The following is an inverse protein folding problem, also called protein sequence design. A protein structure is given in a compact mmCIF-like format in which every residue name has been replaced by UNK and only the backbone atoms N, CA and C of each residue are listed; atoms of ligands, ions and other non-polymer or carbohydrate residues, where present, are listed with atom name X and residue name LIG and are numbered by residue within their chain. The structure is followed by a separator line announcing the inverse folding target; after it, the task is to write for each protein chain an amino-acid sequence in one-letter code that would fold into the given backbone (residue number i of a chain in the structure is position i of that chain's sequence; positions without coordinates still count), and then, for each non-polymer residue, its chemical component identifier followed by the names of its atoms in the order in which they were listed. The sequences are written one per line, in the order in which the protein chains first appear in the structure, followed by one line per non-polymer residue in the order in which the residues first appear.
data_IF_150434241263
#
_entry.id   IF_150434241263
#
_cell.length_a   1.000
_cell.length_b   1.000
_cell.length_c   1.000
_cell.angle_alpha   90.00
_cell.angle_beta   90.00
_cell.angle_gamma   90.00
#
_symmetry.space_group_name_H-M   'P 1'
#
loop_
_entity.id
_entity.type
_entity.pdbx_description
1 polymer ?
#
# COMPACT_ATOMS: atom_id res chain seq x y z
N UNK A 1 -33.83 29.64 3.84
CA UNK A 1 -33.10 28.77 3.08
C UNK A 1 -31.44 29.21 3.42
N UNK A 2 -31.08 30.50 3.66
CA UNK A 2 -29.38 30.93 3.35
C UNK A 2 -28.77 30.59 4.80
N UNK A 3 -29.23 30.32 6.09
CA UNK A 3 -29.05 29.92 7.15
C UNK A 3 -28.44 28.80 7.60
N UNK A 4 -29.02 27.75 7.01
CA UNK A 4 -28.44 26.42 7.06
C UNK A 4 -27.07 26.09 6.28
N UNK A 5 -27.09 26.80 4.93
CA UNK A 5 -25.83 26.81 4.54
C UNK A 5 -24.86 26.95 5.05
N UNK A 6 -24.77 28.16 5.66
CA UNK A 6 -24.00 28.66 6.63
C UNK A 6 -23.20 28.05 8.01
N UNK A 7 -24.04 27.36 8.37
CA UNK A 7 -24.06 26.58 9.23
C UNK A 7 -22.90 24.87 8.93
N UNK A 8 -23.41 24.29 7.59
CA UNK A 8 -22.59 23.40 7.42
C UNK A 8 -21.05 23.61 6.45
N UNK A 9 -21.42 25.03 6.12
CA UNK A 9 -19.73 25.35 5.64
C UNK A 9 -18.92 25.80 6.52
N UNK A 10 -19.69 26.18 8.28
CA UNK A 10 -18.63 26.98 9.50
C UNK A 10 -18.40 25.41 10.19
N UNK A 11 -19.04 24.37 9.96
CA UNK A 11 -18.47 22.82 10.55
C UNK A 11 -17.56 22.37 9.69
N UNK A 12 -17.58 22.30 8.31
CA UNK A 12 -16.47 21.69 7.70
C UNK A 12 -15.11 22.46 7.61
N UNK A 13 -15.23 23.53 7.75
CA UNK A 13 -13.95 24.65 8.00
C UNK A 13 -13.26 24.15 9.18
N UNK A 14 -14.43 24.18 10.22
CA UNK A 14 -13.55 23.98 11.15
C UNK A 14 -13.17 22.15 11.72
N UNK A 15 -13.45 21.17 11.10
CA UNK A 15 -13.10 19.96 10.57
C UNK A 15 -11.81 19.73 10.09
N UNK A 16 -12.02 20.91 8.95
CA UNK A 16 -10.70 20.42 8.54
C UNK A 16 -9.29 21.05 9.21
N UNK A 17 -9.80 22.58 9.90
CA UNK A 17 -8.79 23.27 10.84
C UNK A 17 -8.07 22.12 11.80
N UNK A 18 -9.11 21.49 12.62
CA UNK A 18 -8.96 20.51 13.14
C UNK A 18 -7.91 19.17 13.03
N UNK A 19 -8.27 18.66 12.11
CA UNK A 19 -7.59 17.39 10.97
C UNK A 19 -6.16 17.88 11.00
N UNK A 20 -5.93 19.15 10.53
CA UNK A 20 -4.22 19.81 10.10
C UNK A 20 -3.31 19.72 11.56
N UNK A 21 -4.49 20.79 12.79
CA UNK A 21 -3.27 20.42 13.44
C UNK A 21 -3.07 19.36 14.63
N UNK A 22 -4.22 18.23 13.94
CA UNK A 22 -4.08 17.01 15.27
C UNK A 22 -2.96 16.03 14.44
N UNK A 23 -3.13 16.24 13.14
CA UNK A 23 -1.44 15.81 12.29
C UNK A 23 0.01 16.47 12.78
N UNK A 24 -0.06 17.63 12.52
CA UNK A 24 0.95 18.49 12.95
C UNK A 24 1.35 17.91 14.56
N UNK A 25 0.34 17.86 15.64
CA UNK A 25 0.72 17.52 16.77
C UNK A 25 1.07 15.89 16.69
N UNK A 26 0.40 14.59 16.35
CA UNK A 26 1.26 13.92 15.90
C UNK A 26 2.14 13.44 15.28
N UNK A 27 2.63 14.23 14.54
CA UNK A 27 4.12 14.74 13.56
C UNK A 27 5.50 14.87 14.82
N UNK A 28 5.13 15.97 15.50
CA UNK A 28 5.84 16.26 16.60
C UNK A 28 6.34 15.25 17.66
N UNK A 29 4.97 14.60 18.28
CA UNK A 29 5.46 13.70 18.81
C UNK A 29 5.78 12.50 18.60
N UNK A 30 5.51 12.03 16.81
CA UNK A 30 6.50 10.87 16.51
C UNK A 30 7.94 10.99 16.35
N UNK A 31 8.07 12.18 16.12
CA UNK A 31 9.64 12.52 15.72
C UNK A 31 10.14 12.73 16.97
N UNK A 32 9.84 12.96 18.10
CA UNK A 32 10.49 13.55 19.58
C UNK A 32 10.31 11.69 19.64
N UNK A 33 9.94 11.13 20.15
CA UNK A 33 9.64 9.23 20.62
C UNK A 33 10.93 8.80 19.70
N UNK A 34 11.27 9.03 18.30
CA UNK A 34 12.08 8.46 17.17
C UNK A 34 13.36 9.37 17.76
N UNK A 35 13.26 10.25 17.85
CA UNK A 35 15.23 10.82 18.48
C UNK A 35 15.36 10.61 19.89
N UNK A 36 14.58 10.29 20.47
CA UNK A 36 14.94 9.79 22.42
C UNK A 36 15.17 8.18 22.08
N UNK A 37 14.79 7.97 21.41
CA UNK A 37 14.97 6.23 21.04
C UNK A 37 15.95 5.87 20.29
N UNK A 38 16.41 6.73 19.39
CA UNK A 38 17.88 6.62 18.96
C UNK A 38 18.96 6.84 19.51
N UNK A 39 18.49 7.82 20.25
CA UNK A 39 19.98 8.47 21.56
C UNK A 39 20.18 7.51 22.21
N UNK A 40 18.85 7.02 22.59
CA UNK A 40 18.73 5.59 23.93
C UNK A 40 19.36 4.47 23.22
N UNK A 41 18.87 4.11 22.11
CA UNK A 41 19.58 3.14 21.22
C UNK A 41 20.91 2.87 20.93
N UNK A 42 21.45 4.99 20.74
CA UNK A 42 22.89 4.88 20.05
C UNK A 42 24.20 4.75 21.64
N UNK A 43 23.31 5.33 22.55
CA UNK A 43 23.93 4.97 23.92
C UNK A 43 23.46 3.46 24.86
N UNK A 44 23.01 3.03 24.42
CA UNK A 44 22.95 1.49 24.67
C UNK A 44 23.95 0.41 24.07
N UNK A 45 23.88 0.71 22.34
CA UNK A 45 25.11 0.54 21.48
C UNK A 45 25.90 0.34 22.02
N UNK A 46 26.73 1.66 22.64
CA UNK A 46 28.08 2.19 23.05
C UNK A 46 28.87 1.29 23.91
N UNK A 47 27.48 0.72 25.16
CA UNK A 47 27.59 0.33 25.90
C UNK A 47 28.10 -1.05 25.45
N UNK A 48 27.34 -1.96 24.69
CA UNK A 48 27.61 -3.26 24.09
C UNK A 48 28.71 -3.51 24.04
N UNK A 49 29.59 -4.54 24.52
CA UNK A 49 30.35 -5.65 23.99
C UNK A 49 30.11 -6.41 22.79
N UNK A 50 31.32 -6.43 22.13
CA UNK A 50 31.12 -7.53 20.90
C UNK A 50 30.36 -9.02 21.78
N UNK A 51 31.05 -9.41 22.52
CA UNK A 51 30.51 -10.43 23.39
C UNK A 51 28.97 -10.57 23.99
N UNK A 52 28.42 -9.31 24.40
CA UNK A 52 27.02 -9.00 24.79
C UNK A 52 25.79 -9.20 23.41
N UNK A 53 27.39 -8.48 22.35
CA UNK A 53 26.34 -8.06 20.68
C UNK A 53 26.12 -10.05 19.94
N UNK A 54 26.93 -10.71 20.45
CA UNK A 54 27.14 -12.04 20.04
C UNK A 54 25.95 -12.82 20.55
N UNK A 55 25.97 -12.48 21.96
CA UNK A 55 24.88 -13.46 23.06
C UNK A 55 23.59 -12.94 22.92
N UNK A 56 23.22 -11.56 22.24
CA UNK A 56 22.09 -11.01 21.67
C UNK A 56 21.29 -11.93 20.75
N UNK A 57 22.61 -12.21 19.72
CA UNK A 57 22.25 -11.86 18.17
C UNK A 57 21.93 -13.76 18.46
N UNK A 58 22.76 -14.50 19.23
CA UNK A 58 22.40 -15.64 18.90
C UNK A 58 20.29 -16.29 20.10
N UNK A 59 20.47 -15.35 20.77
CA UNK A 59 19.37 -15.56 21.78
C UNK A 59 18.38 -14.98 20.53
N UNK A 60 18.13 -13.98 20.13
CA UNK A 60 17.14 -13.42 18.83
C UNK A 60 16.95 -14.79 17.98
N UNK A 61 18.18 -15.18 17.21
CA UNK A 61 18.09 -16.12 16.44
C UNK A 61 17.31 -18.07 17.51
N UNK A 62 18.19 -17.73 18.11
CA UNK A 62 17.31 -19.19 18.94
C UNK A 62 15.08 -18.97 19.18
N UNK A 63 15.21 -17.66 19.39
CA UNK A 63 13.81 -17.30 19.66
C UNK A 63 13.28 -17.40 19.07
N UNK A 64 13.67 -16.43 17.50
CA UNK A 64 12.88 -16.98 16.38
C UNK A 64 12.61 -18.10 15.82
N UNK A 65 13.81 -18.50 15.75
CA UNK A 65 13.80 -20.24 15.04
C UNK A 65 13.11 -20.85 16.21
N UNK A 66 12.88 -21.12 17.62
CA UNK A 66 11.83 -21.67 18.48
C UNK A 66 10.36 -21.13 18.10
N UNK A 67 9.85 -20.05 17.21
CA UNK A 67 8.89 -19.76 17.58
C UNK A 67 8.25 -20.07 16.05
N UNK A 68 9.51 -20.33 15.11
CA UNK A 68 8.53 -20.78 13.84
C UNK A 68 8.63 -22.09 14.08
N UNK A 69 9.94 -23.12 14.61
CA UNK A 69 9.10 -24.37 14.77
C UNK A 69 8.03 -24.82 15.49
N UNK A 70 7.63 -23.68 16.75
CA UNK A 70 6.42 -23.81 17.23
C UNK A 70 5.24 -23.57 16.42
N UNK A 71 5.45 -22.67 15.32
CA UNK A 71 4.57 -22.55 14.59
C UNK A 71 3.89 -23.99 13.43
N UNK A 72 5.13 -24.66 12.70
CA UNK A 72 5.06 -25.60 12.33
C UNK A 72 4.76 -26.76 12.97
N UNK A 73 5.05 -26.86 14.10
CA UNK A 73 4.33 -27.65 15.20
C UNK A 73 3.07 -28.12 15.23
N UNK A 74 2.31 -26.44 15.53
CA UNK A 74 1.19 -26.38 16.03
C UNK A 74 0.11 -26.70 14.42
N UNK A 75 0.49 -26.31 13.50
CA UNK A 75 0.33 -26.43 11.89
C UNK A 75 0.18 -27.99 11.64
N UNK A 76 1.09 -28.17 11.60
CA UNK A 76 0.91 -29.96 11.92
C UNK A 76 0.30 -30.83 12.35
N UNK A 77 0.27 -30.55 13.72
CA UNK A 77 -0.64 -31.44 14.65
C UNK A 77 -2.03 -30.77 14.53
N UNK A 78 -2.49 -29.72 14.52
CA UNK A 78 -3.63 -29.23 14.14
C UNK A 78 -4.23 -29.69 12.86
N UNK A 79 -4.58 -30.91 12.45
CA UNK A 79 -5.16 -31.10 11.65
C UNK A 79 -6.55 -30.66 11.54
N UNK A 80 -7.52 -30.03 11.16
CA UNK A 80 -9.03 -29.95 11.19
C UNK A 80 -9.15 -28.35 12.42
N UNK A 81 -8.17 -27.82 12.77
CA UNK A 81 -8.54 -26.59 12.98
C UNK A 81 -8.06 -25.70 12.13
N UNK A 82 -8.95 -24.44 11.37
CA UNK A 82 -9.06 -23.75 10.80
C UNK A 82 -7.97 -22.31 11.51
N UNK A 83 -7.16 -22.33 12.44
CA UNK A 83 -6.12 -21.69 12.67
C UNK A 83 -5.93 -21.05 11.23
N UNK A 84 -6.55 -19.45 10.49
CA UNK A 84 -6.41 -18.85 9.74
C UNK A 84 -5.29 -17.98 10.65
N UNK A 85 -3.61 -18.02 10.45
CA UNK A 85 -2.84 -16.87 11.09
C UNK A 85 -3.88 -15.46 10.95
N UNK A 86 -4.09 -15.29 11.91
CA UNK A 86 -4.84 -13.51 11.50
C UNK A 86 -2.69 -13.17 12.14
N UNK A 87 -2.96 -12.68 10.54
CA UNK A 87 -1.31 -12.21 10.15
C UNK A 87 -1.47 -10.95 10.89
N UNK A 88 -0.90 -10.73 11.76
CA UNK A 88 -0.71 -9.42 12.51
C UNK A 88 -0.68 -8.23 11.88
N UNK A 89 -1.40 -7.33 12.32
CA UNK A 89 -1.63 -6.18 11.85
C UNK A 89 -0.61 -5.05 11.25
N UNK A 90 0.63 -6.04 10.69
CA UNK A 90 1.59 -5.29 10.20
C UNK A 90 0.96 -4.38 9.16
N UNK A 91 0.90 -3.09 9.07
CA UNK A 91 0.66 -2.22 7.63
C UNK A 91 1.82 -2.45 6.49
N UNK A 92 1.46 -3.66 6.03
CA UNK A 92 1.60 -4.07 4.74
C UNK A 92 0.88 -3.24 4.09
N UNK A 93 0.90 -2.36 3.37
CA UNK A 93 -0.05 -1.45 2.19
C UNK A 93 -0.40 -2.34 1.33
N UNK A 94 -1.47 -3.53 2.10
CA UNK A 94 -2.10 -4.41 1.54
C UNK A 94 -3.26 -3.67 0.53
N UNK A 95 -2.87 -3.77 -0.49
CA UNK A 95 -3.67 -3.13 -1.36
C UNK A 95 -5.10 -4.02 -1.43
N UNK A 96 -5.93 -3.50 -1.21
CA UNK A 96 -7.43 -4.40 -0.77
C UNK A 96 -8.10 -5.04 -2.10
N UNK A 97 -7.69 -6.53 -2.05
CA UNK A 97 -7.81 -7.06 -3.07
C UNK A 97 -9.44 -8.44 -1.96
N UNK A 98 -10.47 -7.29 -1.95
CA UNK A 98 -11.15 -7.79 -1.39
C UNK A 98 -11.58 -9.04 -1.77
N UNK A 99 -11.50 -10.39 -0.94
CA UNK A 99 -11.72 -11.51 -1.43
C UNK A 99 -13.39 -11.91 -0.99
N UNK A 100 -14.23 -10.85 -0.68
CA UNK A 100 -15.63 -11.17 -0.76
C UNK A 100 -16.06 -10.26 -1.95
N UNK A 101 -14.94 -9.23 -2.80
CA UNK A 101 -14.82 -8.63 -4.21
C UNK A 101 -14.04 -9.41 -4.58
N UNK A 102 -14.54 -10.66 -4.93
CA UNK A 102 -14.69 -11.17 -6.37
C UNK A 102 -15.85 -10.16 -6.86
N UNK A 103 -15.25 -9.35 -7.06
CA UNK A 103 -16.11 -8.50 -8.36
C UNK A 103 -15.79 -10.03 -9.34
N UNK A 104 -16.88 -10.44 -9.51
CA UNK A 104 -17.54 -11.22 -10.85
C UNK A 104 -17.10 -10.15 -11.65
N UNK A 105 -16.01 -10.07 -12.37
CA UNK A 105 -15.97 -9.43 -13.55
C UNK A 105 -17.12 -9.20 -14.21
N UNK A 106 -17.73 -8.44 -14.11
CA UNK A 106 -18.77 -8.64 -14.63
C UNK A 106 -18.24 -8.73 -16.21
N UNK A 107 -18.88 -9.72 -16.78
CA UNK A 107 -18.34 -9.67 -18.61
C UNK A 107 -18.69 -8.43 -18.72
N UNK A 108 -17.53 -8.17 -19.35
CA UNK A 108 -17.21 -6.48 -19.47
C UNK A 108 -18.72 -6.43 -20.91
N UNK A 109 -19.38 -5.64 -20.64
CA UNK A 109 -20.65 -5.47 -21.08
C UNK A 109 -19.34 -4.67 -22.59
N UNK A 110 -20.17 -4.91 -23.75
CA UNK A 110 -19.65 -4.77 -25.10
C UNK A 110 -18.56 -3.18 -25.30
N UNK A 111 -18.98 -2.26 -24.53
CA UNK A 111 -18.33 -0.51 -24.26
C UNK A 111 -17.04 -0.78 -23.81
N UNK A 112 -16.93 -1.87 -23.26
CA UNK A 112 -15.52 -2.14 -22.22
C UNK A 112 -14.16 -2.17 -23.15
N UNK A 113 -14.46 -2.70 -24.28
CA UNK A 113 -13.70 -3.08 -25.61
C UNK A 113 -13.74 -1.82 -25.89
N UNK A 114 -14.78 -0.83 -26.50
CA UNK A 114 -14.43 0.67 -26.70
C UNK A 114 -13.72 1.61 -26.16
N UNK A 115 -13.95 1.62 -25.04
CA UNK A 115 -12.86 2.48 -24.21
C UNK A 115 -11.64 2.24 -23.95
N UNK A 116 -11.51 0.78 -24.31
CA UNK A 116 -9.30 0.58 -24.29
C UNK A 116 -8.77 0.94 -25.36
N UNK A 117 -10.14 0.49 -26.75
CA UNK A 117 -9.43 0.92 -28.01
C UNK A 117 -9.95 2.42 -28.15
N UNK A 118 -10.32 3.53 -27.51
CA UNK A 118 -10.30 4.45 -27.73
C UNK A 118 -8.85 5.33 -26.97
N UNK A 119 -9.19 4.62 -26.03
CA UNK A 119 -7.14 4.61 -24.93
C UNK A 119 -6.16 4.60 -26.14
N UNK A 120 -6.34 3.35 -26.52
CA UNK A 120 -4.85 2.72 -27.65
C UNK A 120 -4.83 3.94 -28.66
N UNK A 121 -5.83 4.65 -29.16
CA UNK A 121 -5.63 5.48 -30.28
C UNK A 121 -6.08 6.94 -29.64
N UNK A 122 -6.02 7.21 -28.67
CA UNK A 122 -5.92 8.42 -28.11
C UNK A 122 -4.08 8.54 -28.00
N UNK A 123 -3.36 7.56 -27.37
CA UNK A 123 -2.02 7.26 -27.20
C UNK A 123 -0.91 7.35 -28.76
N UNK A 124 -1.76 6.69 -29.41
CA UNK A 124 -0.91 6.58 -31.04
C UNK A 124 -0.92 8.23 -31.57
N UNK A 125 -2.07 8.79 -31.23
CA UNK A 125 -2.34 9.85 -31.41
C UNK A 125 -1.34 10.61 -31.24
N UNK A 126 -1.13 10.48 -29.61
CA UNK A 126 -0.32 11.40 -29.02
C UNK A 126 1.35 10.93 -29.11
N UNK A 127 1.75 10.16 -29.57
CA UNK A 127 3.01 10.07 -30.32
C UNK A 127 3.52 10.52 -31.52
N UNK A 128 2.59 10.15 -32.32
CA UNK A 128 2.36 11.02 -33.62
C UNK A 128 2.58 12.29 -33.70
N UNK A 129 1.98 13.21 -32.87
CA UNK A 129 2.00 14.74 -33.14
C UNK A 129 3.58 15.17 -32.63
N UNK A 130 4.29 15.61 -33.56
CA UNK A 130 5.54 16.57 -32.50
C UNK A 130 5.50 17.76 -31.20
N UNK A 131 3.59 17.71 -30.86
CA UNK A 131 4.05 18.77 -29.51
C UNK A 131 2.95 17.54 -28.80
N UNK A 132 2.77 16.15 -29.09
CA UNK A 132 2.00 15.31 -28.55
C UNK A 132 2.97 14.51 -27.57
N UNK A 133 4.49 14.16 -28.22
CA UNK A 133 5.36 13.05 -27.96
C UNK A 133 5.93 13.64 -26.34
N UNK A 134 6.43 14.59 -26.24
CA UNK A 134 6.42 15.34 -24.62
C UNK A 134 5.30 14.76 -23.75
N UNK A 135 3.90 15.01 -23.74
CA UNK A 135 3.08 14.16 -23.11
C UNK A 135 3.09 12.85 -23.07
N UNK A 136 3.30 12.20 -24.24
CA UNK A 136 3.66 10.94 -24.10
C UNK A 136 4.78 10.30 -23.27
N UNK A 137 5.86 10.60 -23.28
CA UNK A 137 6.81 10.52 -22.38
C UNK A 137 6.84 10.56 -21.42
N UNK A 138 5.91 11.71 -20.68
CA UNK A 138 5.73 12.10 -19.27
C UNK A 138 4.73 11.09 -18.92
N UNK A 139 4.06 10.72 -19.24
CA UNK A 139 2.96 9.42 -19.05
C UNK A 139 3.44 8.18 -18.96
N UNK A 140 4.44 7.58 -19.96
CA UNK A 140 5.26 6.88 -20.00
C UNK A 140 6.02 6.53 -19.00
N UNK A 141 6.85 7.41 -18.38
CA UNK A 141 7.45 7.77 -17.20
C UNK A 141 6.87 7.74 -16.29
N UNK A 142 5.69 8.37 -16.02
CA UNK A 142 5.13 8.58 -14.98
C UNK A 142 4.04 6.75 -14.36
N UNK A 143 4.03 6.18 -15.43
CA UNK A 143 3.22 4.84 -15.62
C UNK A 143 4.04 3.57 -15.75
N UNK A 144 5.28 3.15 -15.92
CA UNK A 144 6.21 2.10 -16.80
C UNK A 144 4.97 0.73 -16.77
N UNK A 145 4.51 0.38 -17.56
CA UNK A 145 4.05 -0.98 -17.65
C UNK A 145 2.37 -0.47 -18.75
N UNK A 146 1.90 1.10 -18.54
CA UNK A 146 0.50 0.44 -18.89
C UNK A 146 -0.04 0.25 -19.98
N UNK A 147 0.99 0.76 -21.67
CA UNK A 147 0.89 0.42 -22.99
C UNK A 147 0.69 -1.02 -22.58
N UNK A 148 1.43 -2.05 -21.87
CA UNK A 148 1.10 -3.43 -21.52
C UNK A 148 0.11 -3.69 -21.35
N UNK A 149 -0.46 -3.32 -20.11
CA UNK A 149 -1.21 -3.72 -19.87
C UNK A 149 -3.06 -4.04 -20.52
N UNK A 150 -2.80 -2.49 -20.96
CA UNK A 150 -3.69 -2.32 -22.24
C UNK A 150 -3.87 -3.04 -23.59
N UNK A 151 -2.40 -3.71 -24.02
CA UNK A 151 -2.32 -4.70 -24.83
C UNK A 151 -2.90 -6.21 -24.34
N UNK A 152 -2.11 -6.60 -23.02
CA UNK A 152 -2.94 -8.01 -22.96
C UNK A 152 -4.55 -7.89 -22.15
N UNK A 153 -4.81 -6.64 -21.75
CA UNK A 153 -6.49 -6.03 -21.89
C UNK A 153 -7.35 -6.47 -23.19
N UNK A 154 -6.81 -5.64 -24.33
CA UNK A 154 -7.19 -6.00 -25.38
C UNK A 154 -7.69 -7.31 -26.20
N UNK A 155 -6.86 -8.00 -25.83
CA UNK A 155 -6.13 -9.31 -26.39
C UNK A 155 -7.14 -10.13 -25.53
N UNK A 156 -7.64 -9.92 -24.01
CA UNK A 156 -8.76 -10.64 -23.41
C UNK A 156 -9.84 -10.82 -24.04
N UNK A 157 -10.50 -9.22 -24.35
CA UNK A 157 -11.58 -9.32 -24.95
C UNK A 157 -11.77 -10.06 -26.73
N UNK A 158 -10.36 -9.90 -27.33
CA UNK A 158 -10.63 -10.25 -28.45
C UNK A 158 -10.48 -11.98 -28.22
N UNK A 159 -9.99 -12.97 -26.99
CA UNK A 159 -10.37 -14.04 -27.41
C UNK A 159 -11.05 -14.64 -27.07
N UNK A 160 -12.02 -13.67 -26.41
CA UNK A 160 -13.71 -13.77 -25.27
C UNK A 160 -15.00 -13.23 -26.06
#
# INVERSE_FOLDING_TARGET
MMEKVNLHKNQADRQGNNSGLIRHQLGRLYSFTQSKWSEWMSATARRLSRAQLLAIWILLTISTGSYCMYLIVDSAFSVGSERTLKGSDFPIMRVNLNPGRQQQIALPDRNGYEETAKLRRYFDSLGRSPTGSLQYDSIRNARPGLLDTLKQLENYYKSN
#
